data_IF_367984642427
#
_entry.id   IF_367984642427
#
_cell.length_a   1.000
_cell.length_b   1.000
_cell.length_c   1.000
_cell.angle_alpha   90.00
_cell.angle_beta   90.00
_cell.angle_gamma   90.00
#
_symmetry.space_group_name_H-M   'P 1'
#
loop_
_entity.id
_entity.type
_entity.pdbx_description
1 polymer ?
#
# COMPACT_ATOMS: atom_id res chain seq x y z
N UNK A 1 -28.02 19.70 -72.20
CA UNK A 1 -27.17 19.99 -72.81
C UNK A 1 -25.93 20.88 -71.21
N UNK A 2 -24.70 19.91 -71.94
CA UNK A 2 -23.91 20.87 -71.13
C UNK A 2 -23.27 21.14 -69.82
N UNK A 3 -23.23 20.32 -68.65
CA UNK A 3 -22.73 20.31 -67.35
C UNK A 3 -21.24 21.08 -67.60
N UNK A 4 -20.48 21.72 -66.59
CA UNK A 4 -18.98 22.43 -66.86
C UNK A 4 -18.41 21.91 -65.53
N UNK A 5 -17.59 21.30 -65.68
CA UNK A 5 -16.58 20.73 -63.74
C UNK A 5 -15.63 22.28 -63.82
N UNK A 6 -15.17 22.29 -62.56
CA UNK A 6 -14.65 23.21 -62.06
C UNK A 6 -13.57 22.57 -61.45
N UNK A 7 -12.27 22.54 -61.49
CA UNK A 7 -11.26 22.03 -61.15
C UNK A 7 -10.25 23.04 -60.25
N UNK A 8 -10.51 22.88 -58.92
CA UNK A 8 -9.66 23.51 -57.63
C UNK A 8 -8.40 23.00 -57.88
N UNK A 9 -7.19 23.50 -58.64
CA UNK A 9 -5.57 22.80 -58.10
C UNK A 9 -5.59 23.03 -56.59
N UNK A 10 -5.39 21.91 -56.08
CA UNK A 10 -4.22 22.12 -54.75
C UNK A 10 -3.14 22.10 -54.89
N UNK A 11 -2.35 23.29 -54.18
CA UNK A 11 -0.90 23.41 -54.49
C UNK A 11 -0.40 22.70 -53.57
N UNK A 12 0.67 21.89 -53.31
CA UNK A 12 1.56 21.01 -53.13
C UNK A 12 2.70 21.97 -52.59
N UNK A 13 2.46 22.11 -51.17
CA UNK A 13 3.90 22.69 -50.45
C UNK A 13 4.67 21.51 -49.66
N UNK A 14 6.18 21.72 -50.35
CA UNK A 14 7.44 21.27 -50.05
C UNK A 14 7.96 21.67 -49.35
N UNK A 15 8.18 21.27 -47.95
CA UNK A 15 8.95 21.28 -46.79
C UNK A 15 10.26 21.49 -47.16
N UNK A 16 11.05 22.47 -47.54
CA UNK A 16 12.55 22.20 -47.30
C UNK A 16 13.62 21.72 -46.07
N UNK A 17 14.22 20.81 -46.64
CA UNK A 17 14.91 20.21 -44.97
C UNK A 17 16.30 21.09 -45.01
N UNK A 18 16.45 22.02 -44.07
CA UNK A 18 17.62 22.49 -43.61
C UNK A 18 18.70 21.74 -43.22
N UNK A 19 20.06 21.27 -43.80
CA UNK A 19 21.26 20.29 -43.59
C UNK A 19 21.69 21.16 -42.89
N UNK A 20 21.69 21.05 -41.40
CA UNK A 20 22.62 22.19 -40.43
C UNK A 20 24.24 20.92 -40.77
N UNK A 21 25.34 21.62 -41.07
CA UNK A 21 26.64 21.30 -40.95
C UNK A 21 26.83 21.60 -39.46
N UNK A 22 26.96 20.58 -38.22
CA UNK A 22 27.92 20.34 -37.54
C UNK A 22 29.10 20.69 -37.96
N UNK A 23 29.87 21.45 -37.11
CA UNK A 23 31.46 21.94 -37.41
C UNK A 23 32.12 21.26 -36.28
N UNK A 24 33.42 20.04 -36.45
CA UNK A 24 33.99 19.70 -35.24
C UNK A 24 35.10 20.40 -35.42
N UNK A 25 35.29 20.73 -34.63
CA UNK A 25 36.24 21.33 -33.71
C UNK A 25 36.34 21.38 -32.18
N UNK A 26 37.62 20.14 -32.05
CA UNK A 26 38.18 20.50 -30.35
C UNK A 26 39.29 21.13 -30.42
N UNK A 27 39.63 21.39 -29.42
CA UNK A 27 40.72 21.10 -28.88
C UNK A 27 40.90 20.92 -27.06
N UNK A 28 41.68 20.18 -26.83
CA UNK A 28 41.98 19.76 -25.44
C UNK A 28 42.24 20.57 -24.57
N UNK A 29 41.25 20.38 -23.76
CA UNK A 29 41.75 21.56 -22.48
C UNK A 29 41.80 20.40 -21.29
N UNK A 30 42.58 20.41 -20.56
CA UNK A 30 42.91 19.86 -19.37
C UNK A 30 41.98 19.06 -18.72
N UNK A 31 41.91 18.11 -18.10
CA UNK A 31 40.45 17.54 -17.55
C UNK A 31 41.31 17.39 -16.08
N UNK A 32 41.06 18.67 -15.72
CA UNK A 32 40.55 18.78 -14.30
C UNK A 32 40.33 16.88 -13.81
N UNK A 33 40.79 16.35 -13.26
CA UNK A 33 40.39 15.34 -12.65
C UNK A 33 38.77 15.88 -11.63
N UNK A 34 37.70 15.59 -12.32
CA UNK A 34 36.53 15.32 -11.61
C UNK A 34 36.97 14.35 -10.58
N UNK A 35 37.08 15.06 -9.16
CA UNK A 35 36.66 13.77 -7.95
C UNK A 35 35.25 12.93 -7.91
N UNK A 36 35.67 11.87 -8.30
CA UNK A 36 34.26 11.03 -8.37
C UNK A 36 33.69 11.27 -6.86
N UNK A 37 32.61 11.78 -7.04
CA UNK A 37 31.41 11.89 -5.92
C UNK A 37 31.88 11.00 -4.79
N UNK A 38 31.49 11.17 -3.43
CA UNK A 38 32.05 10.32 -2.35
C UNK A 38 31.35 8.72 -2.33
N UNK A 39 31.81 8.17 -3.05
CA UNK A 39 30.99 6.50 -2.89
C UNK A 39 29.88 6.59 -1.67
N UNK A 40 29.08 6.72 -1.94
CA UNK A 40 27.61 6.44 -0.75
C UNK A 40 26.89 5.53 -1.78
N UNK A 41 27.53 3.92 -1.48
CA UNK A 41 27.16 2.64 -2.41
C UNK A 41 25.93 2.54 -2.45
N UNK A 42 24.89 3.52 -1.20
CA UNK A 42 23.50 3.09 -1.21
C UNK A 42 22.87 4.42 -0.50
N UNK A 43 23.34 5.89 -0.68
CA UNK A 43 22.12 7.11 -0.11
C UNK A 43 22.60 7.43 -1.43
N UNK A 44 21.67 7.65 -2.21
CA UNK A 44 20.87 8.11 -3.19
C UNK A 44 19.98 9.35 -3.06
N UNK A 45 20.60 10.43 -3.70
CA UNK A 45 20.11 11.52 -3.41
C UNK A 45 18.67 12.13 -3.68
N UNK A 46 17.95 11.29 -4.00
CA UNK A 46 16.28 11.11 -4.28
C UNK A 46 16.02 10.35 -3.15
N UNK A 47 16.66 9.89 -2.13
CA UNK A 47 16.27 9.51 -0.97
C UNK A 47 15.71 10.18 0.09
N UNK A 48 14.55 10.67 0.50
CA UNK A 48 14.73 11.60 1.81
C UNK A 48 15.58 11.26 3.27
N UNK A 49 15.91 11.98 3.86
CA UNK A 49 16.62 12.23 4.97
C UNK A 49 15.64 11.75 5.84
N UNK A 50 16.12 10.29 6.54
CA UNK A 50 15.96 9.67 7.56
C UNK A 50 15.69 10.66 8.87
N UNK A 51 14.87 10.99 9.43
CA UNK A 51 14.72 11.64 10.41
C UNK A 51 14.67 10.58 11.90
N UNK A 52 15.30 10.68 12.58
CA UNK A 52 15.32 9.63 13.92
C UNK A 52 14.15 10.61 14.90
N UNK A 53 13.43 9.64 14.83
CA UNK A 53 11.58 10.09 16.22
C UNK A 53 12.39 10.05 16.98
N UNK A 54 13.43 9.68 18.04
CA UNK A 54 13.89 9.55 19.64
C UNK A 54 13.63 10.99 19.73
N UNK A 55 14.12 11.89 19.30
CA UNK A 55 14.33 14.09 19.98
C UNK A 55 12.96 14.26 19.84
N UNK A 56 11.74 13.41 19.36
CA UNK A 56 9.93 14.11 19.09
C UNK A 56 9.29 13.37 20.62
N UNK A 57 8.67 14.31 20.71
CA UNK A 57 7.22 13.82 21.29
C UNK A 57 6.04 12.85 20.81
N UNK A 58 5.63 11.81 21.48
CA UNK A 58 4.68 11.31 20.88
C UNK A 58 3.79 12.11 20.48
N UNK A 59 3.37 13.06 20.83
CA UNK A 59 2.30 14.46 20.75
C UNK A 59 2.43 14.57 19.55
N UNK A 60 3.93 15.69 19.27
CA UNK A 60 4.30 15.69 18.46
C UNK A 60 4.46 15.65 16.96
N UNK A 61 4.47 14.16 17.24
CA UNK A 61 4.46 13.20 15.73
C UNK A 61 2.99 12.40 15.56
N UNK A 62 2.39 12.75 16.21
CA UNK A 62 0.53 12.05 15.99
C UNK A 62 0.03 13.59 15.58
N UNK A 63 0.47 15.08 15.63
CA UNK A 63 0.48 16.38 15.46
C UNK A 63 0.69 16.29 14.02
N UNK A 64 2.22 16.19 13.92
CA UNK A 64 2.17 16.09 12.76
C UNK A 64 1.57 14.92 11.68
N UNK A 65 1.50 14.05 12.11
CA UNK A 65 0.65 12.86 11.00
C UNK A 65 -0.45 13.61 11.05
N UNK A 66 -1.58 14.10 11.69
CA UNK A 66 -2.70 14.89 11.66
C UNK A 66 -2.21 16.13 10.74
N UNK A 67 -1.76 16.59 10.96
CA UNK A 67 -1.38 17.76 9.88
C UNK A 67 -1.14 17.39 8.63
N UNK A 68 -0.19 16.48 8.12
CA UNK A 68 0.16 16.17 6.95
C UNK A 68 -0.69 14.73 6.17
N UNK A 69 -1.76 14.64 7.05
CA UNK A 69 -3.01 14.03 5.90
C UNK A 69 -3.61 14.32 5.29
N UNK A 70 -4.04 13.15 4.33
CA UNK A 70 -4.92 13.72 3.19
C UNK A 70 -5.84 12.89 2.53
N UNK A 71 -6.72 12.96 1.71
CA UNK A 71 -7.64 12.08 1.27
C UNK A 71 -7.66 11.85 0.13
N UNK A 72 -7.52 10.60 -0.25
CA UNK A 72 -7.50 10.19 -1.48
C UNK A 72 -9.00 9.72 -2.70
N UNK A 73 -9.68 10.31 -3.33
CA UNK A 73 -10.77 9.93 -3.56
C UNK A 73 -10.91 9.20 -5.00
N UNK A 74 -11.94 8.61 -5.49
CA UNK A 74 -12.59 7.56 -6.60
C UNK A 74 -11.57 8.36 -7.15
N UNK A 75 -11.43 7.00 -7.95
CA UNK A 75 -10.58 7.31 -9.45
C UNK A 75 -11.86 7.80 -10.84
N UNK A 76 -11.73 8.64 -11.20
CA UNK A 76 -12.97 9.13 -12.23
C UNK A 76 -11.72 9.12 -13.51
N UNK A 77 -10.63 10.20 -13.30
CA UNK A 77 -9.98 10.39 -14.71
C UNK A 77 -8.65 10.02 -14.65
N UNK A 78 -7.92 10.43 -15.80
CA UNK A 78 -6.01 10.44 -16.04
C UNK A 78 -5.72 10.99 -14.77
N UNK A 79 -6.22 12.43 -14.31
CA UNK A 79 -5.73 13.07 -13.41
C UNK A 79 -7.08 12.55 -11.92
N UNK A 80 -5.87 12.94 -10.92
CA UNK A 80 -6.82 12.92 -9.52
C UNK A 80 -6.72 13.95 -8.23
N UNK A 81 -7.07 14.07 -8.19
CA UNK A 81 -7.28 15.41 -7.02
C UNK A 81 -6.94 14.76 -5.56
N UNK A 82 -6.16 15.33 -5.03
CA UNK A 82 -5.60 14.94 -3.37
C UNK A 82 -6.11 15.97 -2.19
N UNK A 83 -6.68 15.97 -1.35
CA UNK A 83 -7.31 17.06 -0.65
C UNK A 83 -6.05 16.65 0.59
N UNK A 84 -5.39 17.74 0.95
CA UNK A 84 -4.94 17.48 2.08
C UNK A 84 -5.47 18.37 3.26
N UNK A 85 -4.80 17.92 4.39
CA UNK A 85 -5.29 18.40 5.88
C UNK A 85 -5.50 19.78 6.08
N UNK A 86 -4.88 20.74 5.33
CA UNK A 86 -5.13 22.19 5.46
C UNK A 86 -6.08 22.44 3.93
N UNK A 87 -6.96 21.45 3.44
CA UNK A 87 -7.83 21.75 2.53
C UNK A 87 -7.42 22.54 1.35
N UNK A 88 -5.54 21.89 1.25
CA UNK A 88 -5.08 22.39 -0.09
C UNK A 88 -5.77 21.15 -1.08
N UNK A 89 -5.58 21.72 -2.26
CA UNK A 89 -5.93 20.34 -3.35
C UNK A 89 -4.74 20.50 -4.33
N UNK A 90 -4.33 18.88 -4.62
CA UNK A 90 -2.76 18.51 -5.58
C UNK A 90 -3.53 17.45 -6.19
N UNK A 91 -3.17 17.77 -7.83
CA UNK A 91 -3.52 17.11 -8.69
C UNK A 91 -2.20 16.32 -9.30
N UNK A 92 -2.30 14.60 -9.01
CA UNK A 92 -1.67 14.05 -9.58
C UNK A 92 -1.88 13.16 -10.27
N UNK A 93 -0.61 12.15 -11.49
CA UNK A 93 -1.53 11.57 -12.36
C UNK A 93 -2.12 10.18 -11.84
N UNK A 94 -3.11 9.45 -12.45
CA UNK A 94 -3.34 8.32 -11.81
C UNK A 94 -3.18 7.21 -11.90
N UNK A 95 -1.84 6.75 -12.23
CA UNK A 95 -0.92 5.72 -12.06
C UNK A 95 -0.34 6.11 -9.84
N UNK A 96 -0.34 7.11 -9.30
CA UNK A 96 0.14 7.32 -8.24
C UNK A 96 -0.84 7.11 -7.39
N UNK A 97 -2.92 6.55 -8.03
CA UNK A 97 -3.53 7.31 -6.75
C UNK A 97 -3.61 5.92 -5.72
N UNK A 98 -3.54 4.46 -6.22
CA UNK A 98 -3.72 3.53 -5.53
C UNK A 98 -2.07 3.40 -4.51
N UNK A 99 -0.79 3.87 -5.43
CA UNK A 99 0.19 3.31 -4.23
C UNK A 99 0.33 4.20 -3.21
N UNK A 100 -0.54 5.41 -3.53
CA UNK A 100 -0.19 6.91 -2.46
C UNK A 100 -1.63 5.73 -1.60
N UNK A 101 -2.41 5.72 -2.03
CA UNK A 101 -3.79 5.10 -1.35
C UNK A 101 -2.98 3.82 -0.09
N UNK A 102 -2.32 2.99 -0.46
CA UNK A 102 -1.66 2.40 -0.15
C UNK A 102 0.03 2.17 1.15
N UNK A 103 0.31 3.56 0.48
CA UNK A 103 1.22 3.94 1.38
C UNK A 103 0.69 4.72 2.78
N UNK A 104 -0.35 5.35 2.42
CA UNK A 104 -1.12 6.22 3.84
C UNK A 104 -1.78 5.28 4.54
N UNK A 105 -2.21 3.89 3.54
CA UNK A 105 -2.87 2.83 4.34
C UNK A 105 -1.57 1.79 5.26
N UNK A 106 -0.52 2.14 4.81
CA UNK A 106 0.14 1.00 5.72
C UNK A 106 1.20 2.00 6.96
N UNK A 107 0.51 3.28 6.58
CA UNK A 107 1.17 4.36 7.69
C UNK A 107 0.17 4.12 9.03
N UNK A 108 -0.97 4.72 8.62
CA UNK A 108 -2.31 4.97 9.69
C UNK A 108 -2.54 3.43 10.22
N UNK A 109 -2.49 2.52 9.66
CA UNK A 109 -2.84 0.74 10.53
C UNK A 109 -1.47 0.49 11.06
N UNK A 110 -0.02 1.16 10.70
CA UNK A 110 0.81 0.59 11.54
C UNK A 110 1.12 1.82 13.06
N UNK A 111 0.42 2.84 12.80
CA UNK A 111 0.40 4.04 13.87
C UNK A 111 -0.63 3.36 14.59
N UNK A 112 -1.73 3.13 14.29
CA UNK A 112 -2.88 2.01 15.10
C UNK A 112 -3.14 1.02 15.76
N UNK A 113 -1.94 0.50 15.15
CA UNK A 113 -1.01 -1.29 15.40
C UNK A 113 -0.14 -0.80 17.09
N UNK A 114 0.48 0.35 16.46
CA UNK A 114 2.11 0.84 17.91
C UNK A 114 0.79 1.25 18.78
N UNK A 115 0.30 2.08 18.84
CA UNK A 115 -0.46 2.75 19.97
C UNK A 115 -1.17 1.77 20.65
N UNK A 116 -1.63 0.11 20.09
CA UNK A 116 -1.87 -0.25 20.63
C UNK A 116 -1.61 -1.57 21.48
N UNK A 117 -0.40 -1.73 20.54
CA UNK A 117 0.77 -2.66 21.26
C UNK A 117 2.15 -2.15 22.13
N UNK A 118 2.16 -0.97 22.32
CA UNK A 118 3.08 -0.28 23.20
C UNK A 118 4.90 -0.32 22.47
N UNK A 119 4.62 -0.64 21.52
CA UNK A 119 5.85 -0.69 20.48
C UNK A 119 6.44 0.50 19.93
N UNK A 120 5.80 1.78 20.84
CA UNK A 120 5.60 3.07 20.07
C UNK A 120 7.48 3.33 19.65
N UNK A 121 8.18 3.23 20.50
CA UNK A 121 9.67 3.52 20.33
C UNK A 121 10.55 2.57 19.22
N UNK A 122 9.95 1.62 18.62
CA UNK A 122 10.80 1.13 17.74
C UNK A 122 10.15 1.38 16.14
N UNK A 123 8.88 1.67 16.24
CA UNK A 123 8.47 2.11 15.17
C UNK A 123 7.73 3.95 14.56
N UNK A 124 8.36 4.53 15.44
CA UNK A 124 7.38 5.89 15.63
C UNK A 124 8.76 6.87 14.29
N UNK A 125 9.73 6.40 14.18
CA UNK A 125 10.32 6.62 13.01
C UNK A 125 10.25 6.59 11.69
N UNK A 126 9.91 5.03 11.35
CA UNK A 126 9.15 4.57 9.97
C UNK A 126 7.52 5.07 9.75
N UNK A 127 7.19 5.72 11.01
CA UNK A 127 5.46 5.83 10.63
C UNK A 127 6.01 7.45 10.10
N UNK A 128 6.60 7.99 10.96
CA UNK A 128 7.07 9.65 10.56
C UNK A 128 7.57 9.73 9.17
N UNK A 129 8.55 8.73 9.01
CA UNK A 129 8.94 9.16 7.68
C UNK A 129 8.33 9.02 6.43
N UNK A 130 6.85 7.81 6.30
CA UNK A 130 6.34 7.25 5.10
C UNK A 130 5.45 8.68 5.31
N UNK A 131 5.16 9.23 6.72
CA UNK A 131 3.92 10.30 6.36
C UNK A 131 5.15 11.75 5.49
N UNK A 132 6.28 11.99 6.55
CA UNK A 132 7.37 12.61 5.42
C UNK A 132 7.34 12.35 3.84
N UNK A 133 7.43 11.30 3.42
CA UNK A 133 7.03 11.11 2.20
C UNK A 133 6.17 11.17 1.58
N UNK A 134 5.18 11.02 1.66
CA UNK A 134 3.79 11.84 1.36
C UNK A 134 3.67 12.70 0.86
N UNK A 135 3.70 13.80 1.92
CA UNK A 135 3.96 15.32 2.12
C UNK A 135 4.68 16.00 0.91
N UNK A 136 6.08 15.26 1.02
CA UNK A 136 7.20 15.39 -0.37
C UNK A 136 6.57 15.44 -1.76
N UNK A 137 5.98 13.92 -1.79
CA UNK A 137 5.24 13.59 -2.50
C UNK A 137 4.29 14.60 -3.35
N UNK A 138 3.07 15.13 -2.55
CA UNK A 138 2.73 16.27 -2.71
C UNK A 138 2.60 17.69 -3.04
N UNK A 139 3.87 18.14 -2.20
CA UNK A 139 4.51 18.71 -2.46
C UNK A 139 4.97 19.63 -3.46
N UNK A 140 6.30 18.42 -3.67
CA UNK A 140 6.38 18.25 -5.53
C UNK A 140 5.33 18.22 -6.56
N UNK A 141 4.27 17.63 -6.65
CA UNK A 141 3.24 17.47 -7.24
C UNK A 141 2.79 19.12 -7.39
N UNK A 142 2.74 19.57 -6.34
CA UNK A 142 2.00 21.07 -6.67
C UNK A 142 2.99 21.74 -7.12
N UNK A 143 4.42 22.05 -6.88
CA UNK A 143 5.55 22.41 -7.62
C UNK A 143 5.58 22.34 -9.62
N UNK A 144 4.84 21.26 -9.29
CA UNK A 144 4.94 20.90 -11.10
C UNK A 144 3.49 21.26 -11.94
N UNK A 145 2.81 20.93 -10.93
CA UNK A 145 1.24 21.72 -11.34
C UNK A 145 1.53 23.12 -11.48
N UNK A 146 2.48 23.95 -11.05
CA UNK A 146 2.38 25.66 -11.05
C UNK A 146 3.43 25.77 -12.07
N UNK A 147 3.79 25.05 -12.79
CA UNK A 147 5.16 24.66 -13.97
C UNK A 147 4.59 24.20 -15.23
N UNK A 148 3.29 23.52 -14.93
CA UNK A 148 2.11 22.78 -16.24
C UNK A 148 2.57 21.42 -16.15
N UNK A 149 2.38 20.58 -15.45
CA UNK A 149 2.47 19.36 -14.92
C UNK A 149 1.92 18.30 -15.95
N UNK A 150 3.42 17.45 -17.00
CA UNK A 150 2.93 16.83 -17.86
C UNK A 150 2.71 15.46 -17.71
N UNK A 151 1.49 14.85 -18.41
CA UNK A 151 1.01 13.38 -17.98
C UNK A 151 2.40 12.13 -17.33
N UNK A 152 2.97 12.70 -18.08
CA UNK A 152 4.45 11.43 -17.49
C UNK A 152 5.49 12.03 -16.26
N UNK A 153 5.12 13.18 -15.28
CA UNK A 153 5.30 13.59 -14.39
C UNK A 153 6.00 12.49 -13.18
N UNK A 154 7.27 12.46 -12.71
CA UNK A 154 7.47 11.46 -11.66
C UNK A 154 8.17 12.15 -10.27
N UNK A 155 7.35 11.44 -9.62
CA UNK A 155 8.70 12.10 -8.22
C UNK A 155 9.49 10.50 -8.15
N UNK A 156 10.75 10.76 -8.04
CA UNK A 156 11.90 10.15 -8.20
C UNK A 156 11.52 9.45 -6.18
N UNK A 157 11.76 10.57 -5.79
CA UNK A 157 11.74 10.26 -4.22
C UNK A 157 10.73 9.24 -3.88
N UNK A 158 9.40 9.71 -4.61
CA UNK A 158 8.28 8.83 -4.13
C UNK A 158 8.45 7.27 -4.81
N UNK A 159 8.85 7.43 -6.02
CA UNK A 159 9.00 5.55 -6.82
C UNK A 159 10.06 5.11 -6.68
N UNK A 160 11.34 5.60 -5.53
CA UNK A 160 11.87 4.37 -4.93
C UNK A 160 11.21 4.16 -3.80
N UNK A 161 10.28 4.49 -2.91
CA UNK A 161 9.78 3.95 -2.08
C UNK A 161 8.98 3.21 -2.59
N UNK A 162 8.12 3.11 -3.61
CA UNK A 162 7.07 2.30 -4.41
C UNK A 162 7.84 1.04 -4.60
N UNK A 163 9.42 0.99 -5.25
CA UNK A 163 10.21 0.36 -5.87
C UNK A 163 10.52 -0.84 -4.73
N UNK A 164 10.68 -0.17 -3.12
CA UNK A 164 10.75 -0.93 -2.20
C UNK A 164 9.58 -1.82 -1.88
N UNK A 165 8.60 -1.67 -1.54
CA UNK A 165 6.87 -1.74 -1.75
C UNK A 165 6.81 -2.90 -2.80
N UNK A 166 6.90 -3.15 -3.55
CA UNK A 166 6.83 -3.84 -4.82
C UNK A 166 7.79 -4.70 -4.54
N UNK A 167 8.50 -4.26 -4.14
CA UNK A 167 9.55 -6.12 -3.42
C UNK A 167 9.60 -6.37 -1.93
N UNK A 168 8.04 -5.83 -1.43
CA UNK A 168 7.93 -6.68 -0.05
C UNK A 168 8.79 -5.84 1.09
N UNK A 169 9.73 -4.74 0.69
CA UNK A 169 10.32 -4.00 2.00
C UNK A 169 9.54 -3.04 1.83
N UNK A 170 8.55 -2.88 3.05
CA UNK A 170 8.10 -1.97 3.59
C UNK A 170 8.92 -0.90 4.24
N UNK A 171 9.55 -1.52 5.06
CA UNK A 171 10.40 -0.51 5.96
C UNK A 171 11.57 0.40 5.54
N UNK A 172 12.01 1.21 5.79
CA UNK A 172 12.84 2.79 5.42
C UNK A 172 13.36 3.34 6.20
N UNK A 173 13.74 2.29 7.45
CA UNK A 173 15.15 2.68 8.27
C UNK A 173 16.35 2.90 7.40
N UNK A 174 17.47 3.63 7.59
CA UNK A 174 18.87 3.40 6.90
C UNK A 174 19.22 1.86 6.44
N UNK A 175 19.15 1.28 7.47
CA UNK A 175 19.48 0.08 7.43
C UNK A 175 18.76 -0.95 6.51
N UNK A 176 17.73 -0.57 6.47
CA UNK A 176 16.14 -1.29 5.45
C UNK A 176 16.78 -1.19 3.97
N UNK A 177 16.82 0.18 3.87
CA UNK A 177 17.06 0.32 2.44
C UNK A 177 18.53 0.05 2.12
N UNK A 178 20.08 -0.09 2.85
CA UNK A 178 20.66 -0.42 2.67
C UNK A 178 20.93 -1.91 2.15
N UNK A 179 19.95 -2.51 2.95
CA UNK A 179 20.03 -4.05 2.73
C UNK A 179 18.78 -3.84 1.32
N UNK A 180 18.05 -3.63 0.86
CA UNK A 180 17.24 -3.36 -0.26
C UNK A 180 18.05 -3.43 -1.29
N UNK A 181 19.02 -2.35 -1.22
CA UNK A 181 19.95 -1.74 -2.18
C UNK A 181 20.97 -2.38 -2.99
N UNK A 182 21.90 -3.35 -1.24
CA UNK A 182 22.66 -4.46 -1.83
C UNK A 182 22.13 -5.99 -2.62
N UNK A 183 20.88 -5.87 -2.39
CA UNK A 183 19.99 -7.27 -3.00
C UNK A 183 19.60 -7.20 -4.26
N UNK A 184 19.08 -6.24 -4.53
CA UNK A 184 18.57 -5.36 -5.43
C UNK A 184 19.41 -5.03 -6.65
N UNK A 185 20.12 -3.94 -5.89
CA UNK A 185 21.31 -2.62 -6.48
C UNK A 185 20.20 -1.26 -7.32
N UNK A 186 20.62 -0.30 -7.84
CA UNK A 186 20.11 1.00 -8.15
C UNK A 186 19.34 0.31 -9.70
N UNK A 187 19.54 -0.89 -10.20
CA UNK A 187 19.02 -1.58 -11.39
C UNK A 187 16.96 -1.46 -11.39
N UNK A 188 17.47 -1.76 -10.10
CA UNK A 188 15.59 -2.28 -9.67
C UNK A 188 15.07 -0.57 -9.34
N UNK A 189 15.71 -0.18 -9.29
CA UNK A 189 15.24 1.42 -9.33
C UNK A 189 14.93 2.39 -10.46
N UNK A 190 15.47 1.96 -11.66
CA UNK A 190 15.33 1.98 -12.57
C UNK A 190 13.53 0.94 -13.59
N UNK A 191 13.76 0.61 -13.01
CA UNK A 191 12.02 -0.09 -13.40
C UNK A 191 11.08 0.82 -12.99
N UNK A 192 9.43 1.16 -13.68
CA UNK A 192 8.65 1.85 -13.69
C UNK A 192 7.82 1.35 -12.75
N UNK A 193 7.66 1.91 -11.25
CA UNK A 193 6.90 1.30 -10.08
C UNK A 193 5.81 1.79 -10.43
N UNK A 194 5.50 2.94 -11.26
CA UNK A 194 3.99 3.25 -11.11
C UNK A 194 2.87 2.68 -12.31
N UNK A 195 3.77 1.78 -13.15
CA UNK A 195 3.09 1.05 -14.33
C UNK A 195 2.87 -0.89 -13.51
N UNK A 196 3.60 -0.93 -12.32
CA UNK A 196 3.01 -2.32 -12.08
C UNK A 196 2.01 -2.30 -11.43
N UNK A 197 1.17 -3.09 -11.21
CA UNK A 197 -0.24 -4.11 -11.14
C UNK A 197 -0.64 -3.59 -9.71
N UNK A 198 -0.60 -2.13 -9.00
CA UNK A 198 -1.09 -1.95 -7.78
C UNK A 198 -2.18 -2.36 -7.43
N UNK A 199 -2.98 -2.43 -8.33
CA UNK A 199 -4.81 -2.81 -7.63
C UNK A 199 -4.60 -4.20 -7.36
N UNK A 200 -3.88 -5.46 -7.89
CA UNK A 200 -3.93 -6.48 -7.56
C UNK A 200 -3.02 -6.23 -6.43
N UNK A 201 -1.89 -6.11 -6.57
CA UNK A 201 -1.27 -6.13 -5.43
C UNK A 201 -1.70 -5.42 -4.34
N UNK A 202 -2.28 -4.51 -4.02
CA UNK A 202 -2.96 -3.97 -2.79
C UNK A 202 -3.99 -4.67 -2.23
N UNK A 203 -4.70 -5.32 -3.15
CA UNK A 203 -5.68 -6.00 -2.58
C UNK A 203 -6.10 -7.60 -1.70
N UNK A 204 -4.31 -8.14 -2.56
CA UNK A 204 -3.54 -9.40 -2.25
C UNK A 204 -3.09 -8.99 -0.79
N UNK A 205 -2.24 -7.89 -0.83
CA UNK A 205 -2.05 -7.58 0.78
C UNK A 205 -0.31 -7.81 0.83
N UNK A 206 0.21 -7.46 1.96
CA UNK A 206 1.80 -7.70 2.57
C UNK A 206 1.28 -7.84 4.26
N UNK A 207 2.13 -8.96 4.91
CA UNK A 207 2.45 -8.31 6.33
C UNK A 207 0.75 -7.90 6.81
N UNK A 208 -0.30 -8.63 6.55
CA UNK A 208 -1.50 -7.94 7.11
C UNK A 208 -2.30 -6.09 6.40
N UNK A 209 -0.91 -5.69 5.86
CA UNK A 209 -1.74 -4.93 5.40
C UNK A 209 -2.11 -4.77 3.87
N UNK A 210 -3.85 -5.24 3.99
CA UNK A 210 -4.31 -4.98 2.39
C UNK A 210 -5.67 -4.02 2.68
N UNK A 211 -5.34 -3.48 1.26
CA UNK A 211 -6.69 -2.56 0.94
C UNK A 211 -8.09 -3.38 0.65
N UNK A 212 -9.06 -2.37 1.05
CA UNK A 212 -10.75 -3.52 0.74
C UNK A 212 -10.80 -2.64 -0.54
N UNK A 213 -11.23 -3.65 -1.15
CA UNK A 213 -11.40 -3.26 -2.70
C UNK A 213 -13.06 -1.98 -2.50
N UNK A 214 -13.53 -1.60 -1.92
CA UNK A 214 -14.24 -0.37 -1.33
C UNK A 214 -12.96 0.39 -1.69
N UNK A 215 -12.30 0.16 -0.56
CA UNK A 215 -11.31 1.71 -0.58
C UNK A 215 -10.21 2.06 -2.06
N UNK A 216 -10.41 1.00 -2.86
CA UNK A 216 -9.96 1.11 -4.01
C UNK A 216 -10.64 2.17 -5.14
N UNK A 217 -12.25 1.06 -4.67
CA UNK A 217 -13.20 2.11 -5.86
C UNK A 217 -13.38 3.33 -5.20
N UNK A 218 -13.36 3.87 -3.93
CA UNK A 218 -14.47 5.06 -3.46
C UNK A 218 -13.67 5.68 -3.19
N UNK A 219 -12.24 5.15 -2.49
CA UNK A 219 -11.48 5.81 -2.21
C UNK A 219 -11.54 6.14 -0.57
N UNK A 220 -10.41 6.76 0.16
CA UNK A 220 -10.32 6.75 1.64
C UNK A 220 -10.30 8.33 1.89
N UNK A 221 -11.08 9.34 2.87
CA UNK A 221 -11.60 10.41 3.56
C UNK A 221 -10.22 10.69 4.52
N UNK A 222 -9.91 12.16 5.16
CA UNK A 222 -9.53 12.25 5.99
C UNK A 222 -10.04 11.32 7.40
N UNK A 223 -11.64 11.78 7.89
CA UNK A 223 -12.31 11.40 8.88
C UNK A 223 -12.18 9.60 8.80
N UNK A 224 -11.81 8.61 8.31
CA UNK A 224 -11.06 7.36 8.24
C UNK A 224 -10.01 7.22 8.63
N UNK A 225 -9.55 7.70 7.98
CA UNK A 225 -7.52 7.94 9.04
C UNK A 225 -7.42 8.02 10.23
N UNK A 226 -8.50 9.46 10.28
CA UNK A 226 -8.60 9.42 12.07
C UNK A 226 -9.58 8.71 12.71
N UNK A 227 -10.08 8.08 12.15
CA UNK A 227 -11.43 6.92 12.87
C UNK A 227 -10.69 6.13 14.23
N UNK A 228 -10.85 6.83 15.34
CA UNK A 228 -10.74 6.09 16.62
C UNK A 228 -9.63 6.51 17.14
N UNK A 229 -8.32 7.49 16.32
CA UNK A 229 -7.54 8.24 17.16
C UNK A 229 -7.96 9.41 18.26
N UNK A 230 -7.72 9.06 19.33
CA UNK A 230 -7.90 10.08 20.10
C UNK A 230 -6.93 10.43 21.20
N UNK A 231 -6.93 11.29 22.03
CA UNK A 231 -6.02 11.99 22.88
C UNK A 231 -6.91 11.82 24.22
N UNK A 232 -6.12 11.36 25.29
CA UNK A 232 -6.44 11.17 26.94
C UNK A 232 -5.70 11.37 27.92
N UNK A 233 -5.72 12.18 28.72
CA UNK A 233 -4.90 12.56 29.61
C UNK A 233 -3.30 13.08 29.08
N UNK A 234 -3.15 13.37 28.01
CA UNK A 234 -1.85 14.22 27.24
C UNK A 234 -1.35 12.71 26.62
N UNK A 235 -2.01 11.68 26.74
CA UNK A 235 -1.38 10.85 25.49
C UNK A 235 -2.52 10.22 24.42
N UNK A 236 -2.09 10.05 23.18
CA UNK A 236 -2.45 9.26 21.91
C UNK A 236 -3.10 7.84 22.04
N UNK A 237 -3.90 7.75 22.05
CA UNK A 237 -4.64 6.23 21.68
C UNK A 237 -4.96 5.87 20.69
N UNK A 238 -5.68 4.39 20.28
CA UNK A 238 -6.82 4.48 19.15
C UNK A 238 -7.92 3.60 20.24
N UNK A 239 -9.08 4.15 19.74
CA UNK A 239 -10.19 3.55 20.86
C UNK A 239 -11.42 3.86 19.67
N UNK A 240 -12.37 3.12 19.30
CA UNK A 240 -13.46 2.79 18.07
C UNK A 240 -14.70 3.04 19.23
N UNK A 241 -14.67 3.04 20.13
CA UNK A 241 -15.65 2.74 21.27
C UNK A 241 -16.52 3.82 20.89
N UNK A 242 -18.02 3.98 20.63
CA UNK A 242 -18.92 5.20 20.88
C UNK A 242 -18.67 6.04 22.21
N UNK A 243 -18.54 5.21 23.72
CA UNK A 243 -18.16 5.62 24.96
C UNK A 243 -16.63 6.00 24.97
N UNK A 244 -15.84 5.71 23.96
CA UNK A 244 -14.18 6.64 24.43
C UNK A 244 -13.96 7.59 24.97
N UNK A 245 -13.37 8.26 26.28
CA UNK A 245 -12.97 9.77 26.47
C UNK A 245 -12.24 9.74 25.75
N UNK A 246 -11.84 10.80 25.91
CA UNK A 246 -10.87 11.95 24.70
C UNK A 246 -11.06 12.75 23.89
N UNK A 247 -10.25 13.57 23.46
CA UNK A 247 -10.77 14.69 22.21
C UNK A 247 -10.66 13.49 20.89
N UNK A 248 -11.34 13.83 19.86
CA UNK A 248 -10.73 13.07 18.76
C UNK A 248 -9.88 14.00 17.76
N UNK A 249 -8.83 12.87 16.92
CA UNK A 249 -7.87 13.69 16.20
C UNK A 249 -8.48 14.37 15.71
N UNK A 250 -9.61 14.44 15.14
CA UNK A 250 -10.22 15.29 13.85
C UNK A 250 -10.93 16.54 14.53
N UNK A 251 -11.26 16.27 15.39
CA UNK A 251 -11.61 18.18 16.62
C UNK A 251 -10.46 18.88 16.52
N UNK A 252 -9.48 18.37 16.55
CA UNK A 252 -8.03 18.57 16.83
C UNK A 252 -7.74 19.46 15.04
N UNK A 253 -7.73 18.99 14.24
CA UNK A 253 -7.80 18.86 13.01
C UNK A 253 -8.46 20.12 12.50
N UNK A 254 -9.92 20.03 13.21
CA UNK A 254 -10.69 21.26 12.51
C UNK A 254 -10.48 22.55 13.21
N UNK A 255 -9.95 22.32 15.05
CA UNK A 255 -9.19 23.73 15.39
C UNK A 255 -7.94 24.05 14.42
N UNK A 256 -6.86 23.45 14.18
CA UNK A 256 -5.70 23.85 13.79
C UNK A 256 -6.21 24.67 12.38
N UNK A 257 -6.64 23.55 11.63
CA UNK A 257 -7.51 24.34 9.93
C UNK A 257 -7.98 26.11 10.50
N UNK A 258 -8.53 26.13 11.55
CA UNK A 258 -9.09 27.68 11.64
C UNK A 258 -7.99 28.38 12.38
N UNK A 259 -7.17 27.97 13.41
CA UNK A 259 -6.10 28.74 14.21
C UNK A 259 -4.57 28.73 13.68
N UNK A 260 -4.83 27.54 12.87
CA UNK A 260 -2.63 27.36 12.30
C UNK A 260 -2.10 26.91 13.77
N UNK A 261 -2.70 26.93 14.37
CA UNK A 261 -1.90 26.40 16.08
C UNK A 261 -2.34 25.30 16.67
N UNK A 262 -1.34 24.29 17.33
CA UNK A 262 -1.74 23.62 17.84
C UNK A 262 -1.92 24.08 18.86
N UNK A 263 -2.94 24.41 19.63
CA UNK A 263 -3.45 24.76 20.83
C UNK A 263 -3.50 23.51 21.80
N UNK A 264 -2.85 23.77 23.03
CA UNK A 264 -3.44 22.35 24.32
C UNK A 264 -4.42 22.80 24.33
N UNK A 265 -5.49 21.88 24.46
CA UNK A 265 -7.13 22.06 25.12
C UNK A 265 -7.22 23.40 26.46
N UNK A 266 -8.19 23.87 26.40
CA UNK A 266 -8.01 24.97 27.60
C UNK A 266 -8.17 24.13 28.40
N UNK A 267 -7.79 24.27 30.05
CA UNK A 267 -7.98 23.46 30.95
C UNK A 267 -9.30 23.25 31.41
N UNK A 268 -9.95 22.27 31.12
CA UNK A 268 -11.33 21.94 31.57
C UNK A 268 -11.32 22.63 32.78
N UNK A 269 -12.65 23.01 32.43
CA UNK A 269 -13.30 24.44 32.86
C UNK A 269 -12.99 23.71 34.47
N UNK A 270 -12.66 24.57 35.31
CA UNK A 270 -12.93 24.07 36.77
C UNK A 270 -14.01 23.90 37.42
N UNK A 271 -14.87 23.14 37.26
CA UNK A 271 -16.21 23.00 37.94
C UNK A 271 -16.53 24.08 38.83
N UNK A 272 -16.85 25.30 38.84
CA UNK A 272 -16.93 25.49 40.15
C UNK A 272 -17.68 25.05 41.01
N UNK A 273 -16.72 25.21 42.06
CA UNK A 273 -16.43 24.43 42.93
C UNK A 273 -18.08 24.33 44.08
N UNK A 274 -18.11 23.55 44.35
CA UNK A 274 -19.55 22.86 45.05
C UNK A 274 -19.22 24.08 46.62
N UNK A 275 -19.55 25.30 46.44
CA UNK A 275 -20.15 25.54 48.21
C UNK A 275 -20.12 25.18 49.07
N UNK A 276 -19.38 24.86 50.32
CA UNK A 276 -18.96 24.30 51.20
C UNK A 276 -20.58 24.53 52.15
N UNK A 277 -20.97 23.24 52.43
CA UNK A 277 -21.85 23.27 53.19
C UNK A 277 -20.88 23.07 54.49
N UNK A 278 -20.68 23.92 55.55
CA UNK A 278 -19.95 23.73 56.69
C UNK A 278 -20.88 22.67 57.27
N UNK A 279 -20.34 21.64 58.09
CA UNK A 279 -20.85 20.72 59.31
C UNK A 279 -19.51 19.65 59.52
N UNK A 280 -19.04 19.38 60.08
CA UNK A 280 -17.95 19.06 60.23
C UNK A 280 -18.64 17.33 61.00
N UNK A 281 -18.24 16.04 59.52
CA UNK A 281 -18.07 15.04 59.97
C UNK A 281 -17.04 14.12 59.96
N UNK A 282 -16.82 13.87 61.03
CA UNK A 282 -14.81 12.74 61.32
C UNK A 282 -15.01 11.86 60.39
N UNK A 283 -13.49 11.99 60.33
CA UNK A 283 -12.86 11.21 58.97
C UNK A 283 -13.37 9.62 59.06
N UNK A 284 -13.57 8.65 58.04
CA UNK A 284 -13.03 7.82 57.93
C UNK A 284 -11.96 7.28 57.77
N UNK A 285 -11.66 6.44 58.86
CA UNK A 285 -10.25 5.36 58.91
C UNK A 285 -9.76 4.66 57.34
N UNK A 286 -9.25 5.31 56.76
CA UNK A 286 -8.79 4.56 55.29
C UNK A 286 -7.78 3.75 55.67
N UNK A 287 -7.42 2.77 56.34
CA UNK A 287 -6.15 1.71 56.26
C UNK A 287 -5.60 1.43 54.74
N UNK A 288 -4.82 1.96 54.27
CA UNK A 288 -4.09 1.67 52.99
C UNK A 288 -3.53 0.09 53.41
N UNK A 289 -4.18 -0.72 52.20
CA UNK A 289 -3.98 -1.62 52.63
C UNK A 289 -2.95 -1.62 50.99
N UNK A 290 -1.47 -2.84 51.43
CA UNK A 290 -0.28 -2.51 50.69
C UNK A 290 -0.89 -3.28 49.32
N UNK A 291 -0.10 -2.76 47.98
CA UNK A 291 -0.08 -3.64 47.06
C UNK A 291 -0.03 -4.95 46.97
N UNK A 292 -0.74 -5.52 46.26
CA UNK A 292 -0.85 -7.23 46.14
C UNK A 292 0.69 -7.23 45.58
N UNK A 293 1.46 -8.21 45.87
CA UNK A 293 2.96 -9.03 44.94
C UNK A 293 2.44 -9.13 43.70
N UNK A 294 3.48 -9.39 42.42
CA UNK A 294 3.14 -9.21 41.08
C UNK A 294 2.48 -10.56 41.26
N UNK A 295 1.49 -10.31 39.41
CA UNK A 295 0.48 -11.09 38.73
C UNK A 295 1.20 -12.54 38.09
N UNK A 296 1.70 -13.66 39.29
CA UNK A 296 2.33 -14.89 38.47
C UNK A 296 1.13 -15.17 37.46
N UNK A 297 0.31 -15.49 37.58
CA UNK A 297 -1.10 -15.59 36.42
C UNK A 297 -0.62 -14.99 35.04
N UNK A 298 0.11 -13.58 35.20
CA UNK A 298 0.72 -13.20 33.46
C UNK A 298 1.97 -13.56 33.09
N UNK A 299 2.70 -13.85 34.42
CA UNK A 299 3.87 -14.25 33.63
C UNK A 299 3.87 -15.75 33.13
N UNK A 300 2.51 -17.06 33.93
CA UNK A 300 2.26 -18.27 33.26
C UNK A 300 1.61 -17.83 32.22
N UNK A 301 1.02 -17.14 31.82
CA UNK A 301 0.33 -16.72 30.40
C UNK A 301 1.06 -16.45 29.26
N UNK A 302 2.20 -15.76 29.52
CA UNK A 302 3.17 -15.37 28.95
C UNK A 302 4.06 -16.85 28.29
N UNK A 303 4.36 -17.36 28.96
CA UNK A 303 4.94 -18.63 29.17
C UNK A 303 4.68 -19.59 28.07
N UNK A 304 3.21 -19.78 28.84
CA UNK A 304 1.95 -20.67 27.52
C UNK A 304 1.73 -20.25 26.35
N UNK A 305 1.59 -18.66 26.23
CA UNK A 305 1.76 -18.32 24.75
C UNK A 305 3.23 -19.04 24.00
N UNK A 306 4.43 -18.24 24.83
CA UNK A 306 5.52 -18.63 23.75
C UNK A 306 6.07 -19.86 23.43
N UNK A 307 5.08 -21.18 24.42
CA UNK A 307 5.19 -22.62 24.18
C UNK A 307 4.53 -23.06 23.00
N UNK A 308 3.19 -21.99 22.64
CA UNK A 308 2.34 -22.74 21.57
C UNK A 308 2.66 -21.94 20.35
N UNK A 309 3.81 -20.81 20.29
CA UNK A 309 4.12 -20.09 19.22
C UNK A 309 5.31 -21.14 18.56
N UNK A 310 6.50 -21.62 19.50
CA UNK A 310 7.38 -22.89 19.13
C UNK A 310 7.00 -23.50 18.72
N UNK A 311 5.62 -24.17 19.59
CA UNK A 311 5.18 -25.69 18.87
C UNK A 311 4.32 -25.32 17.49
N UNK A 312 3.57 -24.23 16.85
CA UNK A 312 3.42 -23.73 15.57
C UNK A 312 4.65 -23.83 14.58
N UNK A 313 5.67 -23.35 15.03
CA UNK A 313 6.49 -23.17 14.20
C UNK A 313 7.63 -24.74 13.86
N UNK A 314 7.59 -25.42 14.54
CA UNK A 314 7.99 -26.67 14.69
C UNK A 314 6.85 -27.46 13.54
N UNK A 315 5.96 -27.02 14.03
CA UNK A 315 4.98 -27.71 13.13
C UNK A 315 4.80 -27.25 11.35
N UNK A 316 5.58 -25.84 11.55
CA UNK A 316 4.93 -25.61 10.24
C UNK A 316 6.52 -26.44 9.65
N UNK A 317 7.63 -26.28 10.12
CA UNK A 317 9.20 -26.73 9.88
C UNK A 317 8.66 -28.33 9.38
N UNK A 318 7.69 -29.02 10.05
CA UNK A 318 7.65 -30.33 9.16
C UNK A 318 6.93 -30.31 8.60
N UNK A 319 5.96 -30.08 8.24
CA UNK A 319 5.33 -29.39 6.83
C UNK A 319 6.21 -29.35 5.37
N UNK A 320 7.18 -28.33 6.03
CA UNK A 320 7.95 -27.99 4.76
C UNK A 320 9.01 -28.99 4.10
N UNK A 321 9.08 -29.54 5.24
CA UNK A 321 10.01 -30.90 5.14
C UNK A 321 9.60 -32.19 4.52
N UNK A 322 7.86 -32.19 4.92
CA UNK A 322 7.22 -33.44 4.20
C UNK A 322 6.91 -33.30 2.47
N UNK A 323 6.80 -31.45 2.23
CA UNK A 323 6.90 -30.97 1.13
C UNK A 323 8.24 -31.33 0.11
N UNK A 324 9.01 -30.86 0.69
CA UNK A 324 10.32 -30.76 0.30
C UNK A 324 10.53 -32.42 0.03
N UNK A 325 10.06 -33.59 0.88
CA UNK A 325 10.01 -34.71 0.13
C UNK A 325 9.52 -35.22 -0.67
N UNK A 326 7.82 -34.56 -1.01
CA UNK A 326 6.81 -35.50 -2.07
C UNK A 326 7.40 -34.14 -3.41
N UNK A 327 8.47 -33.01 -3.42
CA UNK A 327 8.69 -32.66 -4.58
C UNK A 327 9.81 -33.74 -5.34
N UNK A 328 10.88 -34.25 -4.36
CA UNK A 328 12.05 -35.21 -4.83
C UNK A 328 11.41 -36.42 -5.38
N UNK A 329 10.47 -36.51 -4.77
CA UNK A 329 10.20 -37.99 -5.60
C UNK A 329 9.63 -37.60 -6.69
N UNK A 330 8.57 -36.78 -6.79
CA UNK A 330 7.85 -36.14 -8.72
C UNK A 330 9.07 -35.90 -9.38
N UNK A 331 10.04 -35.86 -9.10
CA UNK A 331 11.20 -35.77 -10.33
C UNK A 331 11.61 -37.01 -10.80
N UNK A 332 11.16 -38.15 -9.97
CA UNK A 332 12.00 -39.64 -9.96
C UNK A 332 11.05 -40.68 -11.09
N UNK A 333 10.04 -39.46 -11.44
CA UNK A 333 8.95 -40.71 -12.40
C UNK A 333 9.63 -40.50 -13.83
N UNK A 334 10.42 -41.50 -14.60
CA UNK A 334 10.77 -41.58 -15.50
C UNK A 334 9.67 -41.32 -16.88
N UNK A 335 10.00 -40.17 -17.91
CA UNK A 335 9.10 -40.42 -18.18
C UNK A 335 9.05 -41.53 -19.46
N UNK A 336 7.35 -41.84 -19.78
CA UNK A 336 7.18 -42.95 -20.77
C UNK A 336 7.52 -42.02 -21.80
N UNK A 337 7.50 -43.24 -22.62
CA UNK A 337 7.85 -42.81 -24.18
C UNK A 337 6.20 -42.44 -24.76
N UNK A 338 6.21 -41.34 -25.03
CA UNK A 338 4.73 -40.74 -26.13
C UNK A 338 5.30 -41.53 -27.28
N UNK A 339 4.28 -41.94 -27.64
CA UNK A 339 3.99 -41.97 -29.09
C UNK A 339 3.36 -40.82 -29.59
N UNK A 340 3.43 -40.39 -30.95
CA UNK A 340 2.86 -39.15 -31.46
C UNK A 340 1.14 -39.56 -31.88
N UNK A 341 0.43 -38.41 -30.97
CA UNK A 341 -0.48 -38.73 -31.66
C UNK A 341 -0.97 -37.19 -30.90
N UNK A 342 -1.08 -36.21 -31.34
CA UNK A 342 -1.79 -34.85 -31.15
C UNK A 342 -3.58 -34.82 -30.97
N UNK A 343 -3.91 -34.99 -29.66
CA UNK A 343 -5.48 -34.93 -29.52
C UNK A 343 -5.95 -33.82 -30.71
N UNK A 344 -6.15 -33.99 -31.80
CA UNK A 344 -7.56 -33.32 -32.73
C UNK A 344 -8.48 -32.57 -32.16
N UNK A 345 -9.11 -31.22 -31.49
CA UNK A 345 -9.75 -30.58 -31.12
C UNK A 345 -10.79 -30.77 -31.67
N UNK A 346 -11.91 -31.89 -31.34
CA UNK A 346 -12.75 -32.23 -32.54
C UNK A 346 -14.49 -30.68 -31.42
N UNK A 347 -14.73 -30.03 -32.21
CA UNK A 347 -15.35 -28.42 -31.67
C UNK A 347 -16.89 -29.62 -31.66
N UNK A 348 -17.61 -29.20 -30.58
CA UNK A 348 -18.93 -29.86 -30.26
C UNK A 348 -19.50 -28.86 -31.56
N UNK A 349 -20.90 -29.44 -32.12
CA UNK A 349 -21.75 -28.64 -32.92
C UNK A 349 -22.54 -27.48 -32.57
N UNK A 350 -22.71 -27.40 -31.15
CA UNK A 350 -23.25 -26.40 -30.66
C UNK A 350 -22.64 -24.54 -29.98
N UNK A 351 -20.94 -25.04 -30.12
CA UNK A 351 -20.72 -24.26 -30.11
C UNK A 351 -20.34 -22.62 -30.90
N UNK A 352 -21.34 -21.52 -30.61
CA UNK A 352 -21.35 -20.10 -31.77
C UNK A 352 -19.45 -19.53 -32.26
N UNK A 353 -19.25 -19.42 -33.08
CA UNK A 353 -18.12 -19.30 -33.90
C UNK A 353 -18.03 -17.79 -33.08
N UNK A 354 -16.69 -17.86 -32.40
CA UNK A 354 -16.02 -16.66 -31.56
C UNK A 354 -15.74 -15.46 -32.62
N UNK A 355 -15.81 -15.83 -33.99
CA UNK A 355 -15.74 -15.04 -34.97
C UNK A 355 -17.06 -13.82 -35.76
N UNK A 356 -18.23 -14.64 -35.13
CA UNK A 356 -19.36 -13.82 -35.15
C UNK A 356 -19.60 -12.34 -34.29
N UNK A 357 -19.99 -11.79 -35.28
CA UNK A 357 -19.69 -10.07 -35.18
C UNK A 357 -21.22 -9.97 -34.35
N UNK A 358 -22.25 -10.88 -34.22
CA UNK A 358 -23.25 -10.62 -34.24
C UNK A 358 -23.38 -10.86 -32.35
N UNK A 359 -22.46 -11.99 -31.85
CA UNK A 359 -22.27 -12.82 -30.72
C UNK A 359 -21.80 -11.64 -29.56
N UNK A 360 -20.88 -10.68 -30.42
CA UNK A 360 -19.88 -9.65 -29.37
C UNK A 360 -20.75 -8.39 -28.78
N UNK A 361 -22.05 -8.31 -30.10
CA UNK A 361 -23.15 -6.82 -29.63
C UNK A 361 -23.93 -7.27 -29.43
N UNK A 362 -24.71 -8.50 -29.46
CA UNK A 362 -26.02 -8.47 -28.82
C UNK A 362 -26.09 -8.96 -27.34
N UNK A 363 -24.93 -9.40 -26.91
CA UNK A 363 -25.30 -10.21 -25.47
C UNK A 363 -24.70 -8.99 -24.12
N UNK A 364 -24.15 -8.01 -24.44
CA UNK A 364 -23.52 -7.23 -23.50
C UNK A 364 -24.30 -6.09 -23.23
N UNK A 365 -25.48 -5.72 -24.17
CA UNK A 365 -26.55 -4.59 -24.16
C UNK A 365 -27.41 -4.68 -23.12
N UNK A 366 -27.67 -6.03 -22.79
CA UNK A 366 -29.10 -5.87 -21.26
C UNK A 366 -28.46 -7.13 -20.86
N UNK A 367 -27.30 -7.92 -20.16
CA UNK A 367 -27.42 -9.03 -19.65
C UNK A 367 -28.40 -9.25 -18.27
N UNK A 368 -28.86 -8.30 -17.73
CA UNK A 368 -29.91 -8.83 -16.51
C UNK A 368 -31.35 -9.03 -17.08
N UNK A 369 -31.96 -8.64 -18.64
CA UNK A 369 -32.85 -8.91 -18.64
C UNK A 369 -33.09 -10.12 -19.31
N UNK A 370 -32.06 -11.13 -19.70
CA UNK A 370 -31.87 -12.48 -20.22
C UNK A 370 -31.94 -13.35 -19.18
N UNK A 371 -31.57 -12.96 -17.96
CA UNK A 371 -31.37 -13.57 -16.45
C UNK A 371 -32.66 -13.65 -15.95
N UNK A 372 -33.80 -12.93 -16.12
CA UNK A 372 -34.99 -12.80 -15.95
C UNK A 372 -36.10 -13.10 -16.76
N UNK A 373 -35.93 -13.48 -17.74
CA UNK A 373 -36.58 -13.89 -18.70
C UNK A 373 -36.33 -15.36 -19.00
N UNK A 374 -35.86 -16.30 -18.06
CA UNK A 374 -35.66 -17.89 -18.07
C UNK A 374 -36.98 -18.51 -17.44
N UNK A 375 -38.12 -19.38 -18.44
CA UNK A 375 -39.08 -19.92 -17.92
C UNK A 375 -38.72 -20.68 -17.15
N UNK A 376 -39.67 -20.75 -15.90
CA UNK A 376 -39.58 -21.97 -15.00
C UNK A 376 -39.50 -22.88 -15.52
N UNK A 377 -38.36 -24.24 -15.66
CA UNK A 377 -38.80 -25.34 -15.73
C UNK A 377 -38.87 -26.47 -14.57
N UNK A 378 -40.33 -26.81 -14.59
CA UNK A 378 -40.63 -27.88 -14.30
C UNK A 378 -40.13 -29.24 -13.32
N UNK A 379 -39.60 -29.72 -12.48
CA UNK A 379 -38.80 -30.82 -11.88
C UNK A 379 -39.27 -32.00 -12.77
N UNK A 380 -38.29 -32.21 -13.42
CA UNK A 380 -38.21 -33.91 -14.06
C UNK A 380 -37.39 -34.62 -12.79
N UNK A 381 -37.75 -35.89 -12.81
CA UNK A 381 -37.42 -36.74 -11.68
C UNK A 381 -36.04 -37.17 -12.01
N UNK A 382 -35.62 -37.55 -11.10
CA UNK A 382 -33.72 -37.50 -10.97
C UNK A 382 -34.36 -39.41 -10.85
N UNK A 383 -33.82 -40.44 -11.91
CA UNK A 383 -33.23 -42.07 -11.61
C UNK A 383 -31.65 -41.46 -11.38
N UNK A 384 -31.07 -42.38 -10.90
CA UNK A 384 -29.81 -42.81 -10.37
C UNK A 384 -29.32 -43.34 -11.90
N UNK A 385 -27.96 -42.52 -11.92
CA UNK A 385 -27.10 -43.25 -12.54
C UNK A 385 -25.33 -42.84 -12.02
N UNK A 386 -25.13 -43.80 -11.73
CA UNK A 386 -23.27 -44.03 -10.85
C UNK A 386 -23.18 -43.12 -11.99
N UNK A 387 -21.70 -42.54 -11.77
CA UNK A 387 -20.37 -42.02 -12.42
C UNK A 387 -19.31 -41.52 -11.49
N UNK A 388 -18.22 -42.66 -11.94
CA UNK A 388 -17.61 -43.02 -11.54
C UNK A 388 -16.36 -41.01 -11.37
N UNK A 389 -15.92 -41.08 -10.09
CA UNK A 389 -14.90 -39.56 -9.97
C UNK A 389 -13.83 -39.93 -10.87
N UNK A 390 -13.64 -39.11 -11.84
CA UNK A 390 -12.27 -38.73 -12.21
C UNK A 390 -11.70 -37.47 -11.36
N UNK A 391 -10.64 -37.93 -10.45
CA UNK A 391 -9.70 -36.61 -9.96
C UNK A 391 -9.16 -35.59 -11.26
N UNK A 392 -9.09 -34.50 -11.34
CA UNK A 392 -8.65 -33.48 -12.07
C UNK A 392 -7.47 -33.07 -11.13
N UNK A 393 -6.25 -32.85 -11.00
CA UNK A 393 -5.71 -31.74 -10.29
C UNK A 393 -4.96 -31.04 -11.32
N UNK A 394 -5.71 -29.68 -10.94
CA UNK A 394 -5.24 -28.51 -11.44
C UNK A 394 -3.44 -28.29 -10.55
N UNK A 395 -2.81 -28.17 -11.32
CA UNK A 395 -1.22 -27.55 -10.74
C UNK A 395 -1.21 -26.05 -11.46
N UNK A 396 -0.88 -25.11 -10.71
CA UNK A 396 -0.37 -24.40 -11.58
C UNK A 396 1.07 -23.62 -10.52
N UNK A 397 2.25 -23.63 -11.31
CA UNK A 397 3.30 -23.37 -11.44
C UNK A 397 3.61 -21.91 -10.61
N UNK A 398 4.24 -21.84 -9.85
CA UNK A 398 5.04 -21.11 -9.13
C UNK A 398 6.78 -21.45 -9.81
N UNK A 399 7.08 -20.00 -10.04
CA UNK A 399 8.79 -20.14 -10.78
C UNK A 399 9.63 -20.14 -9.42
N UNK A 400 10.68 -20.13 -9.20
CA UNK A 400 11.78 -20.55 -8.09
C UNK A 400 12.26 -19.07 -7.23
N UNK A 401 11.85 -19.20 -6.19
CA UNK A 401 12.94 -18.32 -5.25
C UNK A 401 14.15 -19.18 -5.02
N UNK A 402 15.06 -18.13 -5.30
CA UNK A 402 16.39 -18.48 -4.78
C UNK A 402 16.96 -17.82 -3.61
N UNK A 403 17.32 -18.54 -2.70
CA UNK A 403 18.18 -18.15 -1.91
C UNK A 403 17.85 -17.55 -0.48
N UNK A 404 17.77 -18.53 0.69
CA UNK A 404 17.29 -18.46 2.16
C UNK A 404 18.84 -18.86 2.74
N UNK A 405 19.96 -19.26 2.15
CA UNK A 405 20.96 -19.75 3.01
C UNK A 405 22.03 -19.07 3.35
N UNK A 406 22.00 -17.82 4.23
CA UNK A 406 23.12 -17.42 4.57
C UNK A 406 23.11 -16.71 6.20
N UNK A 407 22.25 -17.15 6.78
CA UNK A 407 21.89 -16.80 7.98
C UNK A 407 22.60 -17.42 9.12
N UNK A 408 22.96 -18.94 9.15
CA UNK A 408 23.00 -19.99 9.88
C UNK A 408 24.44 -20.03 10.54
N UNK A 409 25.36 -18.94 10.07
CA UNK A 409 26.74 -19.01 9.74
C UNK A 409 27.55 -17.33 10.57
N UNK A 410 27.09 -17.17 12.04
CA UNK A 410 27.32 -16.13 12.46
C UNK A 410 26.77 -16.20 14.09
N UNK A 411 27.09 -16.86 14.39
CA UNK A 411 26.47 -17.13 15.93
C UNK A 411 27.54 -17.92 16.38
N UNK A 412 28.99 -17.80 16.87
CA UNK A 412 30.09 -19.31 17.11
C UNK A 412 30.93 -17.98 17.54
#
# INVERSE_FOLDING_TARGET
>A
MTGAPNESKKARQTRNRVSVKIIKDEPTDALVPVESPPDYDWQNPAELNYIDASTMSKAAIVEYLITHSFSVPPKRNMWVTITSADGTTTVIPGGYRIPLLFAAHFQWTSLRLVLGSGEWDQFNSGILHISRMCDRFLEEARSAMRRGMVKGWRCQTFDRLLVRYRLYHLLSDPDSVKEFHETYGEVEYANDAVKFDWKRWALKGHKGFKLLEEDINEGVGLGRWLEGLRERDGDWGWDTSPDASGRRAMDYLEEWRKTKVWTAPPPPAKNPDPTPPNDAVPPPDYSISHPSPPNDDLLQFLKTRTEEIKNQERRIAALEADLAMLRTTRTSVTPMPTENAEPEFIPMENFPDIADVDCASSFWQDPLKRFLDMPEVEAAKVEDMDVDVVMEDTSQSAGPIKSWRKIQRMGG
#
